data_IF_208056090339
#
_entry.id   IF_208056090339
#
_cell.length_a   1.000
_cell.length_b   1.000
_cell.length_c   1.000
_cell.angle_alpha   90.00
_cell.angle_beta   90.00
_cell.angle_gamma   90.00
#
_symmetry.space_group_name_H-M   'P 1'
#
loop_
_entity.id
_entity.type
_entity.pdbx_description
1 polymer ?
#
# COMPACT_ATOMS: atom_id res chain seq x y z
N UNK A 1 -41.88 -17.83 -35.84
CA UNK A 1 -41.16 -16.37 -35.90
C UNK A 1 -41.84 -16.13 -35.05
N UNK A 2 -40.85 -16.30 -33.94
CA UNK A 2 -39.12 -16.13 -33.23
C UNK A 2 -38.71 -15.11 -33.62
N UNK A 3 -39.06 -14.06 -32.48
CA UNK A 3 -37.25 -12.90 -32.20
C UNK A 3 -37.59 -13.20 -30.68
N UNK A 4 -36.35 -13.78 -29.97
CA UNK A 4 -35.85 -13.59 -29.34
C UNK A 4 -35.04 -12.16 -29.04
N UNK A 5 -35.82 -11.44 -28.16
CA UNK A 5 -35.27 -10.49 -27.26
C UNK A 5 -34.06 -10.95 -26.11
N UNK A 6 -32.81 -10.48 -26.63
CA UNK A 6 -31.70 -11.36 -25.58
C UNK A 6 -31.98 -10.51 -24.43
N UNK A 7 -32.00 -10.65 -23.61
CA UNK A 7 -31.69 -9.87 -22.21
C UNK A 7 -30.53 -9.90 -21.62
N UNK A 8 -29.48 -8.97 -22.05
CA UNK A 8 -28.12 -8.60 -21.37
C UNK A 8 -28.04 -8.62 -20.18
N UNK A 9 -28.17 -9.61 -19.46
CA UNK A 9 -27.74 -9.94 -17.80
C UNK A 9 -26.54 -9.13 -17.75
N UNK A 10 -26.17 -7.69 -17.64
CA UNK A 10 -25.49 -7.30 -16.92
C UNK A 10 -25.04 -8.00 -15.57
N UNK A 11 -24.04 -8.64 -16.28
CA UNK A 11 -23.13 -9.17 -15.02
C UNK A 11 -22.45 -8.54 -13.90
N UNK A 12 -23.00 -7.56 -13.11
CA UNK A 12 -22.41 -6.98 -12.20
C UNK A 12 -21.64 -7.89 -11.01
N UNK A 13 -20.64 -8.12 -11.80
CA UNK A 13 -19.81 -8.96 -10.38
C UNK A 13 -19.10 -8.16 -9.80
N UNK A 14 -19.86 -8.63 -8.57
CA UNK A 14 -19.39 -8.13 -7.26
C UNK A 14 -17.62 -8.03 -6.78
N UNK A 15 -17.41 -6.59 -7.45
CA UNK A 15 -15.68 -6.80 -7.13
C UNK A 15 -15.54 -6.47 -5.62
N UNK A 16 -15.28 -7.47 -5.21
CA UNK A 16 -15.18 -7.74 -3.66
C UNK A 16 -13.79 -6.15 -3.62
N UNK A 17 -14.56 -5.44 -3.00
CA UNK A 17 -13.47 -4.24 -2.72
C UNK A 17 -11.77 -4.52 -2.29
N UNK A 18 -11.19 -4.55 -2.75
CA UNK A 18 -9.43 -4.79 -2.40
C UNK A 18 -9.00 -3.79 -1.61
N UNK A 19 -8.89 -4.10 -0.15
CA UNK A 19 -8.00 -3.08 0.48
C UNK A 19 -7.05 -2.54 0.16
N UNK A 20 -6.54 -2.86 -1.28
CA UNK A 20 -5.43 -2.21 -1.98
C UNK A 20 -5.80 -1.09 -2.91
N UNK A 21 -7.46 -0.89 -2.92
CA UNK A 21 -7.92 -0.04 -3.50
C UNK A 21 -7.56 1.69 -2.58
N UNK A 22 -6.50 2.40 -4.13
CA UNK A 22 -6.77 3.97 -3.16
C UNK A 22 -8.55 4.94 -2.97
N UNK A 23 -8.26 4.89 -1.90
CA UNK A 23 -9.47 5.89 -1.50
C UNK A 23 -9.29 7.43 -1.58
N UNK A 24 -8.43 8.15 -0.82
CA UNK A 24 -7.75 9.56 -1.23
C UNK A 24 -7.57 9.71 -2.17
N UNK A 25 -6.23 9.11 -3.15
CA UNK A 25 -5.30 9.17 -3.99
C UNK A 25 -5.95 8.74 -5.53
N UNK A 26 -6.40 9.48 -6.17
CA UNK A 26 -6.90 8.99 -7.54
C UNK A 26 -5.88 8.93 -8.61
N UNK A 27 -5.98 8.21 -9.27
CA UNK A 27 -5.00 8.10 -10.56
C UNK A 27 -4.42 9.34 -11.23
N UNK A 28 -5.48 10.55 -11.11
CA UNK A 28 -4.29 11.54 -11.42
C UNK A 28 -3.20 12.69 -10.44
N UNK A 29 -4.15 12.42 -9.29
CA UNK A 29 -2.87 12.43 -7.89
C UNK A 29 -1.90 11.39 -8.36
N UNK A 30 -2.13 10.43 -8.42
CA UNK A 30 -0.91 8.98 -8.10
C UNK A 30 0.78 9.41 -9.29
N UNK A 31 -0.21 9.83 -10.54
CA UNK A 31 0.95 10.49 -11.50
C UNK A 31 1.91 11.51 -11.06
N UNK A 32 1.21 12.47 -10.33
CA UNK A 32 1.40 13.98 -9.82
C UNK A 32 2.53 13.15 -8.64
N UNK A 33 2.51 12.34 -7.41
CA UNK A 33 2.93 12.37 -6.91
C UNK A 33 4.52 11.19 -7.62
N UNK A 34 4.31 10.37 -8.51
CA UNK A 34 5.24 9.98 -9.07
C UNK A 34 6.60 10.99 -9.93
N UNK A 35 6.30 11.86 -10.67
CA UNK A 35 6.26 13.32 -11.01
C UNK A 35 6.95 13.74 -10.69
N UNK A 36 6.53 14.30 -9.37
CA UNK A 36 7.39 14.80 -8.46
C UNK A 36 8.26 14.38 -7.76
N UNK A 37 8.15 12.96 -7.13
CA UNK A 37 9.48 11.85 -6.48
C UNK A 37 10.15 11.74 -7.38
N UNK A 38 10.08 11.71 -8.92
CA UNK A 38 11.09 11.54 -10.12
C UNK A 38 11.87 12.84 -9.90
N UNK A 39 11.51 13.77 -10.17
CA UNK A 39 11.56 15.38 -9.80
C UNK A 39 12.97 15.33 -8.91
N UNK A 40 12.27 14.74 -7.62
CA UNK A 40 13.51 14.79 -6.40
C UNK A 40 14.58 13.97 -6.93
N UNK A 41 14.71 12.85 -7.31
CA UNK A 41 15.91 12.30 -7.84
C UNK A 41 16.81 13.17 -8.97
N UNK A 42 16.45 13.96 -9.52
CA UNK A 42 17.47 14.43 -10.54
C UNK A 42 17.78 15.87 -9.81
N UNK A 43 19.56 15.71 -10.33
CA UNK A 43 19.86 17.38 -9.87
C UNK A 43 19.58 18.87 -10.39
N UNK A 44 19.45 18.27 -11.72
CA UNK A 44 18.99 19.92 -12.64
C UNK A 44 17.78 18.88 -13.11
N UNK A 45 16.41 19.73 -12.94
CA UNK A 45 15.86 19.92 -13.49
C UNK A 45 15.18 21.41 -13.98
N UNK A 46 14.31 21.33 -14.86
CA UNK A 46 14.08 22.75 -15.82
C UNK A 46 14.18 24.16 -14.95
N UNK A 47 13.39 23.82 -13.73
CA UNK A 47 13.36 25.10 -12.32
C UNK A 47 14.27 24.91 -11.29
N UNK A 48 14.52 23.79 -10.83
CA UNK A 48 15.53 23.35 -9.71
C UNK A 48 15.96 22.21 -9.61
N UNK A 49 16.83 22.64 -8.11
CA UNK A 49 17.63 21.07 -8.05
C UNK A 49 17.14 19.85 -7.26
N UNK A 50 16.54 19.23 -7.71
CA UNK A 50 15.44 17.94 -6.61
C UNK A 50 16.44 17.56 -5.79
N UNK A 51 17.31 17.04 -6.06
CA UNK A 51 18.59 16.22 -5.02
C UNK A 51 18.64 17.15 -3.95
N UNK A 52 19.24 18.75 -4.03
CA UNK A 52 18.65 19.45 -3.06
C UNK A 52 17.23 19.99 -2.05
N UNK A 53 16.76 20.06 -2.86
CA UNK A 53 14.88 19.57 -1.93
C UNK A 53 14.67 18.47 -1.20
N UNK A 54 15.25 17.07 -1.96
CA UNK A 54 15.03 16.10 -1.18
C UNK A 54 16.17 16.11 0.07
N UNK A 55 17.52 16.68 0.01
CA UNK A 55 18.56 16.66 1.00
C UNK A 55 17.81 17.74 2.16
N UNK A 56 16.65 18.59 1.98
CA UNK A 56 16.59 19.99 2.98
C UNK A 56 15.33 18.65 3.29
N UNK A 57 14.34 18.20 2.72
CA UNK A 57 13.10 17.19 3.72
C UNK A 57 14.17 16.65 4.47
N UNK A 58 15.22 15.58 4.26
CA UNK A 58 16.08 14.85 5.31
C UNK A 58 15.97 15.08 6.55
N UNK A 59 16.94 16.67 5.91
CA UNK A 59 16.97 17.43 7.14
C UNK A 59 16.32 18.13 8.16
N UNK A 60 15.25 18.50 7.41
CA UNK A 60 14.13 19.19 8.38
C UNK A 60 13.54 18.56 9.32
N UNK A 61 13.03 18.93 10.57
CA UNK A 61 12.44 18.63 12.18
C UNK A 61 11.26 18.07 11.38
N UNK A 62 10.95 17.05 11.21
CA UNK A 62 10.00 16.52 10.46
C UNK A 62 8.57 16.04 11.54
N UNK A 63 7.28 16.07 11.13
CA UNK A 63 6.74 16.54 10.22
C UNK A 63 6.51 17.64 9.25
N UNK A 64 6.66 18.76 10.78
CA UNK A 64 6.45 20.01 10.50
C UNK A 64 7.53 21.37 10.05
N UNK A 65 9.00 20.73 10.06
CA UNK A 65 9.63 21.19 8.84
C UNK A 65 9.42 20.90 7.61
N UNK A 66 9.13 19.90 6.98
CA UNK A 66 8.96 19.98 6.01
C UNK A 66 8.04 21.09 5.09
N UNK A 67 7.30 20.96 6.07
CA UNK A 67 6.26 23.02 5.50
C UNK A 67 7.25 24.23 5.15
N UNK A 68 8.45 23.93 5.57
CA UNK A 68 8.77 25.25 4.82
C UNK A 68 10.18 24.84 3.80
N UNK A 69 10.21 23.44 3.54
CA UNK A 69 10.46 22.93 2.33
C UNK A 69 10.44 23.33 0.79
N UNK A 70 10.87 23.68 0.19
CA UNK A 70 10.50 23.69 -1.26
C UNK A 70 10.22 22.52 -2.19
N UNK A 71 10.79 21.25 -1.83
CA UNK A 71 9.95 20.51 -2.33
C UNK A 71 8.55 19.86 -1.92
N UNK A 72 8.36 20.22 -0.69
CA UNK A 72 6.81 20.12 -0.17
C UNK A 72 5.66 20.95 -0.45
N UNK A 73 6.60 22.65 -0.54
CA UNK A 73 5.48 23.31 -1.46
C UNK A 73 5.28 23.37 -3.09
N UNK A 74 6.16 22.49 -3.63
CA UNK A 74 5.87 21.71 -4.95
C UNK A 74 5.24 21.00 -5.33
N UNK A 75 5.23 19.44 -4.03
CA UNK A 75 3.93 18.73 -3.75
C UNK A 75 2.48 19.38 -3.59
N UNK A 76 2.82 20.01 -2.67
CA UNK A 76 1.61 20.56 -2.54
C UNK A 76 0.29 21.76 -3.09
N UNK A 77 1.24 22.05 -3.97
CA UNK A 77 0.75 22.71 -5.21
C UNK A 77 0.04 21.61 -6.23
N UNK A 78 1.28 20.50 -6.59
CA UNK A 78 0.51 19.58 -7.68
C UNK A 78 -0.69 18.86 -6.76
N UNK A 79 -0.56 18.77 -5.72
CA UNK A 79 -1.89 18.16 -4.70
C UNK A 79 -3.22 18.61 -4.46
N UNK A 80 -3.18 19.89 -4.72
CA UNK A 80 -4.42 21.40 -4.55
C UNK A 80 -5.11 20.28 -4.49
N UNK A 81 -5.81 20.12 -5.24
CA UNK A 81 -7.29 19.09 -5.23
C UNK A 81 -7.51 18.28 -4.43
N UNK A 82 -6.77 17.59 -3.46
CA UNK A 82 -6.37 16.31 -2.89
C UNK A 82 -6.71 17.33 -1.31
N UNK A 83 -5.83 17.99 -1.08
CA UNK A 83 -6.01 18.90 0.37
C UNK A 83 -7.12 19.63 0.28
N UNK A 84 -7.47 20.43 -1.01
CA UNK A 84 -8.70 21.28 -0.76
C UNK A 84 -8.41 22.25 0.52
N UNK A 85 -9.70 22.57 1.26
CA UNK A 85 -9.86 23.21 2.40
C UNK A 85 -9.55 22.84 4.12
N UNK A 86 -8.85 21.37 3.70
CA UNK A 86 -8.18 21.01 4.91
C UNK A 86 -7.30 21.04 5.57
N UNK A 87 -6.91 21.88 6.66
CA UNK A 87 -5.49 21.98 7.25
C UNK A 87 -5.13 20.24 7.91
N UNK A 88 -5.69 19.51 8.23
CA UNK A 88 -5.26 17.92 8.53
C UNK A 88 -4.15 17.92 7.44
N UNK A 89 -5.36 17.49 5.84
CA UNK A 89 -4.58 17.46 4.77
C UNK A 89 -3.23 17.98 3.88
N UNK A 90 -3.54 19.23 4.93
CA UNK A 90 -1.80 19.84 4.20
C UNK A 90 -1.16 19.46 5.29
N UNK A 91 -1.09 18.80 6.40
CA UNK A 91 0.15 18.33 7.50
C UNK A 91 -0.10 16.68 7.01
N UNK A 92 -0.72 16.15 6.35
CA UNK A 92 -0.85 14.88 5.83
C UNK A 92 0.22 14.71 4.76
N UNK A 93 0.23 15.44 3.26
CA UNK A 93 1.04 15.83 2.52
C UNK A 93 2.15 16.23 3.22
N UNK A 94 2.35 16.96 3.90
CA UNK A 94 3.85 17.59 4.78
C UNK A 94 4.57 15.98 5.24
N UNK A 95 3.58 15.33 5.51
CA UNK A 95 4.22 14.22 6.43
C UNK A 95 4.85 12.96 5.43
N UNK A 96 4.25 12.89 4.51
CA UNK A 96 4.69 12.25 3.21
C UNK A 96 5.24 12.91 2.24
N UNK A 97 6.06 14.12 2.07
CA UNK A 97 7.09 14.55 1.56
C UNK A 97 8.44 14.08 2.21
N UNK A 98 7.89 14.28 3.82
CA UNK A 98 9.34 13.91 4.94
C UNK A 98 9.01 12.54 4.70
N UNK A 99 8.42 11.83 5.02
CA UNK A 99 8.71 10.12 4.64
C UNK A 99 9.27 9.59 3.14
N UNK A 100 8.22 10.59 2.05
CA UNK A 100 8.87 9.86 1.03
C UNK A 100 10.51 10.03 0.70
N UNK A 101 10.86 11.30 1.04
CA UNK A 101 12.21 12.22 0.78
C UNK A 101 13.16 10.64 1.61
N UNK A 102 12.75 9.89 2.01
CA UNK A 102 14.07 8.63 2.50
C UNK A 102 13.56 7.62 1.73
N UNK A 103 13.00 7.75 0.51
CA UNK A 103 12.90 6.18 0.44
C UNK A 103 13.78 6.28 -1.43
N UNK A 104 14.41 5.34 -1.63
CA UNK A 104 14.96 5.08 -2.52
C UNK A 104 14.89 4.97 -4.03
N UNK A 105 13.65 4.28 -4.09
CA UNK A 105 12.70 4.30 -5.50
C UNK A 105 11.08 4.20 -5.09
N UNK A 106 10.62 4.78 -6.19
CA UNK A 106 8.90 4.17 -6.17
C UNK A 106 8.93 2.46 -6.59
N UNK A 107 7.90 1.72 -6.24
CA UNK A 107 7.46 0.46 -6.59
C UNK A 107 5.92 0.48 -6.55
N UNK A 108 5.15 0.31 -7.68
CA UNK A 108 3.87 0.20 -7.97
C UNK A 108 3.46 -1.19 -7.74
N UNK A 109 4.31 -2.06 -7.91
CA UNK A 109 3.59 -3.43 -7.98
C UNK A 109 2.22 -4.10 -7.28
N UNK A 110 2.68 -4.06 -5.64
CA UNK A 110 1.88 -4.08 -4.31
C UNK A 110 1.49 -2.92 -3.77
N UNK A 111 0.60 -3.00 -2.66
CA UNK A 111 0.17 -1.65 -1.78
C UNK A 111 1.37 -1.59 -0.91
N UNK A 112 1.94 -0.47 -0.11
CA UNK A 112 2.48 -0.33 0.55
C UNK A 112 2.73 -1.24 1.92
N UNK A 113 1.59 -1.37 2.84
CA UNK A 113 1.68 -2.44 3.63
C UNK A 113 1.86 -3.87 3.41
N UNK A 114 1.24 -4.08 2.18
CA UNK A 114 1.87 -5.17 1.69
C UNK A 114 3.40 -5.81 1.35
N UNK A 115 3.66 -4.85 0.98
CA UNK A 115 5.09 -4.26 0.57
C UNK A 115 6.21 -4.51 2.34
N UNK A 116 5.26 -4.33 3.24
CA UNK A 116 6.13 -4.09 4.91
C UNK A 116 6.40 -5.69 5.06
N UNK A 117 5.25 -6.47 4.63
CA UNK A 117 4.78 -7.99 4.84
C UNK A 117 5.81 -8.99 4.49
N UNK A 118 6.39 -8.31 3.07
CA UNK A 118 7.63 -9.25 1.97
C UNK A 118 8.57 -10.02 3.15
N UNK A 119 9.03 -10.77 2.54
CA UNK A 119 10.12 -11.55 2.96
C UNK A 119 11.39 -10.96 2.24
N UNK A 120 12.69 -10.26 2.94
CA UNK A 120 13.95 -10.02 2.31
C UNK A 120 14.16 -10.57 1.76
N UNK A 121 14.56 -11.56 1.66
CA UNK A 121 14.82 -12.79 0.44
C UNK A 121 13.91 -13.75 0.16
N UNK A 122 14.33 -14.84 -0.96
CA UNK A 122 13.80 -15.96 -0.83
C UNK A 122 14.97 -17.36 -0.24
N UNK A 123 13.66 -17.75 0.89
CA UNK A 123 14.15 -18.87 1.55
C UNK A 123 14.17 -17.94 3.05
N UNK A 124 14.06 -16.85 3.51
CA UNK A 124 14.16 -16.04 4.56
C UNK A 124 13.00 -15.73 5.42
N UNK A 125 12.41 -16.40 6.31
CA UNK A 125 11.55 -16.13 6.82
C UNK A 125 11.36 -14.59 7.82
N UNK A 126 12.32 -13.96 7.20
CA UNK A 126 12.55 -12.42 7.83
C UNK A 126 11.43 -11.58 7.18
N UNK A 127 10.81 -10.52 7.40
CA UNK A 127 10.13 -9.67 6.40
C UNK A 127 11.19 -8.50 6.87
N UNK A 128 10.57 -7.93 5.93
CA UNK A 128 11.12 -6.43 5.79
C UNK A 128 10.60 -5.65 7.21
N UNK A 129 9.30 -5.34 7.07
CA UNK A 129 8.87 -5.26 8.52
C UNK A 129 8.47 -6.22 9.81
N UNK A 130 8.91 -6.52 10.88
CA UNK A 130 8.43 -7.62 11.79
C UNK A 130 7.00 -7.43 12.17
N UNK A 131 6.07 -8.28 12.45
CA UNK A 131 4.66 -7.93 12.94
C UNK A 131 4.67 -7.15 14.34
N UNK A 132 5.67 -7.03 14.71
CA UNK A 132 5.43 -6.49 16.27
C UNK A 132 5.53 -5.14 15.71
N UNK A 133 6.68 -5.14 15.24
CA UNK A 133 7.23 -3.17 14.56
C UNK A 133 6.03 -2.99 13.66
N UNK A 134 5.42 -3.36 13.10
CA UNK A 134 3.81 -3.37 12.43
C UNK A 134 2.85 -3.12 13.33
N UNK A 135 3.06 -3.57 13.92
CA UNK A 135 1.37 -3.20 15.22
C UNK A 135 2.17 -1.97 15.85
N UNK A 136 3.11 -1.89 16.15
CA UNK A 136 3.74 -0.53 16.80
C UNK A 136 3.26 0.64 15.66
N UNK A 137 3.44 0.48 14.32
CA UNK A 137 3.18 1.67 13.60
C UNK A 137 1.62 1.74 13.44
N UNK A 138 0.44 0.90 13.54
CA UNK A 138 -0.77 0.71 13.45
C UNK A 138 -0.82 1.32 14.64
N UNK A 139 -0.47 1.73 16.01
CA UNK A 139 -0.82 1.96 17.20
C UNK A 139 -0.28 3.59 17.18
N UNK A 140 0.70 3.73 15.99
CA UNK A 140 0.80 5.30 16.06
C UNK A 140 -0.59 5.94 16.72
N UNK A 141 0.02 7.29 17.55
CA UNK A 141 -1.12 7.82 18.11
C UNK A 141 -1.22 9.39 18.13
N UNK A 142 0.25 9.99 17.05
CA UNK A 142 0.40 11.33 16.83
C UNK A 142 1.01 11.52 15.48
N UNK A 143 0.63 12.66 14.61
CA UNK A 143 1.83 12.80 13.11
C UNK A 143 3.28 12.27 13.83
N UNK A 144 4.08 13.21 14.64
CA UNK A 144 5.05 12.83 14.90
C UNK A 144 5.56 11.48 14.79
N UNK A 145 4.72 10.68 15.68
CA UNK A 145 5.33 8.99 15.77
C UNK A 145 4.57 8.38 15.06
N UNK A 146 3.88 8.62 14.06
CA UNK A 146 3.67 8.01 12.72
C UNK A 146 4.86 8.58 11.73
N UNK A 147 5.56 9.48 11.72
CA UNK A 147 6.22 9.75 10.74
C UNK A 147 7.30 9.27 10.83
N UNK A 148 7.91 9.12 12.21
CA UNK A 148 9.38 8.53 12.81
C UNK A 148 9.33 7.43 12.15
N UNK A 149 8.14 6.94 12.26
CA UNK A 149 7.85 4.71 12.03
C UNK A 149 7.68 4.87 10.44
N UNK A 150 7.26 5.72 10.18
CA UNK A 150 6.87 5.53 8.35
C UNK A 150 8.55 5.63 7.61
N UNK A 151 9.08 6.66 8.29
CA UNK A 151 10.80 6.76 8.07
C UNK A 151 11.37 5.88 7.95
N UNK A 152 11.36 5.12 9.02
CA UNK A 152 11.60 3.64 9.17
C UNK A 152 11.29 2.68 8.43
N UNK A 153 10.10 2.47 8.23
CA UNK A 153 9.72 1.34 7.35
C UNK A 153 10.23 1.77 5.75
N UNK A 154 10.09 2.75 5.38
CA UNK A 154 10.55 3.16 3.87
C UNK A 154 11.99 2.83 4.02
N UNK A 155 13.08 3.23 4.90
CA UNK A 155 14.27 3.41 4.94
C UNK A 155 14.80 2.02 4.81
N UNK A 156 13.78 0.69 5.62
CA UNK A 156 13.95 -0.75 6.00
C UNK A 156 13.66 -1.06 4.41
N UNK A 157 13.19 -0.46 3.60
CA UNK A 157 12.87 -1.44 1.98
C UNK A 157 13.74 -0.69 1.53
N UNK A 158 14.84 0.23 1.41
CA UNK A 158 15.78 0.89 0.49
C UNK A 158 15.63 0.52 -0.98
N UNK A 159 16.75 0.36 -1.24
CA UNK A 159 16.58 -0.59 -2.92
C UNK A 159 15.57 -1.39 -3.43
N UNK A 160 14.66 -2.01 -2.63
CA UNK A 160 13.20 -2.26 -2.70
C UNK A 160 12.14 -1.54 -3.73
N UNK A 161 12.65 0.04 -3.04
CA UNK A 161 11.82 0.34 -2.93
C UNK A 161 10.20 0.41 -2.48
N UNK A 162 9.50 1.60 -2.40
CA UNK A 162 8.12 1.56 -1.46
C UNK A 162 6.76 1.99 -2.92
N UNK A 163 5.68 1.50 -2.50
CA UNK A 163 4.49 2.13 -3.27
C UNK A 163 4.02 3.68 -3.09
N UNK A 164 4.65 4.54 -3.27
CA UNK A 164 4.60 6.34 -3.07
C UNK A 164 2.91 6.51 -3.01
N UNK A 165 1.98 6.08 -3.98
CA UNK A 165 0.66 6.51 -4.11
C UNK A 165 -0.26 5.80 -2.83
N UNK A 166 0.39 4.68 -2.61
CA UNK A 166 -0.19 3.82 -1.55
C UNK A 166 0.17 4.28 -0.20
N UNK A 167 1.31 4.50 0.20
CA UNK A 167 2.01 4.97 1.04
C UNK A 167 0.93 6.59 1.34
N UNK A 168 1.07 7.76 0.29
CA UNK A 168 -0.07 8.49 0.65
C UNK A 168 -1.22 8.59 0.98
N UNK A 169 -1.69 7.81 0.41
CA UNK A 169 -3.46 7.01 0.49
C UNK A 169 -3.75 7.10 2.37
N UNK A 170 -2.96 5.94 2.34
CA UNK A 170 -2.47 5.69 4.15
C UNK A 170 -2.43 7.12 4.76
N UNK A 171 -1.07 7.39 4.78
CA UNK A 171 -0.94 8.73 5.22
C UNK A 171 -2.29 9.70 5.69
N UNK A 172 -3.04 9.77 4.38
CA UNK A 172 -4.10 10.72 4.42
C UNK A 172 -5.52 10.30 4.78
N UNK A 173 -5.48 8.79 5.10
CA UNK A 173 -6.48 8.07 5.59
C UNK A 173 -6.38 8.30 7.21
N UNK A 174 -5.21 7.78 7.60
CA UNK A 174 -4.85 8.19 9.19
C UNK A 174 -5.10 9.43 9.57
N UNK A 175 -4.48 10.66 8.70
CA UNK A 175 -4.45 12.25 9.23
C UNK A 175 -6.21 12.59 9.32
N UNK A 176 -6.75 12.11 8.40
CA UNK A 176 -8.76 12.03 8.10
C UNK A 176 -8.99 11.71 9.83
N UNK A 177 -8.70 10.55 9.92
CA UNK A 177 -8.87 9.38 11.30
C UNK A 177 -8.97 10.28 12.49
N UNK A 178 -7.04 11.21 12.64
CA UNK A 178 -6.40 11.27 13.83
C UNK A 178 -7.32 12.58 13.95
N UNK A 179 -7.68 13.65 12.57
CA UNK A 179 -8.43 14.77 12.85
C UNK A 179 -9.87 14.30 13.60
N UNK A 180 -10.52 13.24 12.97
CA UNK A 180 -11.57 12.95 13.77
C UNK A 180 -11.58 12.79 15.14
N UNK A 181 -10.92 12.21 15.62
CA UNK A 181 -10.23 11.59 17.00
C UNK A 181 -9.98 13.52 17.48
N UNK A 182 -9.46 14.29 17.16
CA UNK A 182 -9.27 15.48 18.24
C UNK A 182 -10.07 16.52 18.04
N UNK A 183 -11.33 16.40 16.91
CA UNK A 183 -12.13 16.79 17.72
C UNK A 183 -13.82 16.38 18.02
N UNK A 184 -13.75 15.39 18.27
CA UNK A 184 -15.00 14.04 18.99
C UNK A 184 -16.14 13.87 17.60
N UNK A 185 -15.32 13.69 16.34
CA UNK A 185 -16.45 13.44 14.72
C UNK A 185 -16.26 12.07 15.13
N UNK A 186 -17.61 11.63 14.72
CA UNK A 186 -17.94 10.05 14.17
C UNK A 186 -16.90 9.60 13.42
N UNK A 187 -16.53 8.35 13.56
CA UNK A 187 -15.75 7.66 13.20
C UNK A 187 -16.35 7.12 11.71
N UNK A 188 -15.60 6.75 10.72
CA UNK A 188 -16.13 6.01 9.66
C UNK A 188 -16.68 4.35 9.82
N UNK A 189 -18.26 4.43 9.52
CA UNK A 189 -19.02 3.43 9.59
C UNK A 189 -18.44 2.13 8.93
N UNK A 190 -17.77 2.31 7.85
CA UNK A 190 -16.98 1.43 7.27
C UNK A 190 -15.60 0.87 8.08
N UNK A 191 -15.49 -0.55 8.48
CA UNK A 191 -14.38 -0.35 8.65
C UNK A 191 -13.32 -0.99 7.78
N UNK A 192 -13.62 -1.36 6.89
CA UNK A 192 -12.40 -1.44 5.61
C UNK A 192 -12.11 -0.85 5.04
N UNK A 193 -12.50 0.55 5.35
CA UNK A 193 -12.22 1.95 4.83
C UNK A 193 -11.07 2.55 6.06
N UNK A 194 -11.25 2.12 7.00
CA UNK A 194 -9.94 2.43 8.18
C UNK A 194 -8.74 2.34 7.73
N UNK A 195 -7.80 3.31 8.07
CA UNK A 195 -6.33 3.27 7.82
C UNK A 195 -5.85 1.74 8.51
N UNK A 196 -5.66 1.75 9.93
CA UNK A 196 -5.44 0.52 10.16
C UNK A 196 -5.46 -0.83 9.64
N UNK A 197 -7.40 -1.16 9.22
CA UNK A 197 -7.69 -2.27 9.18
C UNK A 197 -7.09 -2.67 7.70
N UNK A 198 -7.23 -1.48 6.82
CA UNK A 198 -6.95 -1.37 5.48
C UNK A 198 -5.14 -2.25 5.33
N UNK A 199 -4.44 -1.51 6.08
CA UNK A 199 -2.72 -1.75 6.21
C UNK A 199 -2.68 -3.25 6.77
N UNK A 200 -3.53 -3.48 8.09
CA UNK A 200 -2.96 -5.14 8.49
C UNK A 200 -3.60 -5.98 7.63
N UNK A 201 -4.86 -5.68 6.56
CA UNK A 201 -5.50 -6.87 5.74
C UNK A 201 -4.38 -6.80 4.55
N UNK A 202 -3.33 -6.11 4.47
CA UNK A 202 -2.77 -5.92 3.44
C UNK A 202 -1.34 -6.64 3.85
N UNK A 203 -0.96 -6.43 5.02
CA UNK A 203 0.54 -6.63 5.16
C UNK A 203 0.32 -8.54 5.39
N UNK A 204 -1.10 -8.46 5.64
CA UNK A 204 -0.64 -10.36 6.00
C UNK A 204 -1.64 -10.95 4.86
N UNK A 205 -1.39 -10.33 3.59
CA UNK A 205 -2.13 -11.07 2.35
C UNK A 205 -0.57 -11.30 1.79
N UNK A 206 0.13 -10.92 1.88
CA UNK A 206 1.11 -11.62 1.94
C UNK A 206 1.69 -13.03 2.49
N UNK A 207 1.14 -13.70 3.47
CA UNK A 207 1.36 -14.55 3.87
C UNK A 207 0.07 -15.72 3.38
N UNK A 208 -0.54 -15.21 2.60
CA UNK A 208 -1.52 -16.26 2.33
C UNK A 208 -1.22 -16.74 0.87
N UNK A 209 -0.28 -16.94 0.31
CA UNK A 209 0.31 -17.95 -0.85
C UNK A 209 0.29 -19.07 -0.43
N UNK A 210 -0.36 -20.15 -0.94
CA UNK A 210 -0.21 -21.27 -0.41
C UNK A 210 1.17 -21.83 -0.79
N UNK A 211 1.55 -22.58 0.31
CA UNK A 211 3.20 -22.76 0.35
C UNK A 211 3.06 -23.74 -1.62
N UNK A 212 4.39 -23.95 -1.95
CA UNK A 212 4.24 -24.90 -3.52
C UNK A 212 3.79 -26.19 -3.50
N UNK A 213 3.81 -26.59 -1.92
CA UNK A 213 3.52 -28.08 -1.34
C UNK A 213 2.60 -29.38 -0.95
N UNK A 214 1.38 -28.30 -1.84
CA UNK A 214 0.11 -29.01 -1.70
C UNK A 214 -0.41 -29.34 -3.25
N UNK A 215 0.70 -29.78 -3.72
CA UNK A 215 -0.12 -30.59 -5.47
C UNK A 215 -0.86 -31.61 -4.80
N UNK A 216 -2.51 -31.35 -5.46
CA UNK A 216 -2.93 -33.01 -5.35
C UNK A 216 -2.44 -34.13 -5.57
N UNK A 217 -2.33 -35.11 -4.61
CA UNK A 217 -1.95 -36.38 -4.88
C UNK A 217 -3.07 -37.08 -5.94
N UNK A 218 -2.26 -37.18 -7.01
CA UNK A 218 -3.13 -38.00 -8.31
C UNK A 218 -4.14 -39.49 -7.49
N UNK A 219 -4.94 -39.66 -8.21
CA UNK A 219 -5.53 -40.59 -7.47
C UNK A 219 -4.91 -42.12 -7.78
N UNK A 220 -4.63 -42.72 -6.60
CA UNK A 220 -4.48 -44.16 -7.02
C UNK A 220 -5.52 -45.14 -7.63
N UNK A 221 -5.51 -45.07 -8.79
CA UNK A 221 -6.43 -46.40 -9.44
C UNK A 221 -6.13 -47.61 -8.80
N UNK A 222 -6.70 -47.75 -7.75
CA UNK A 222 -7.35 -49.21 -7.10
C UNK A 222 -8.31 -50.38 -7.90
N UNK A 223 -7.85 -50.11 -9.06
CA UNK A 223 -8.73 -50.91 -9.79
C UNK A 223 -9.04 -52.11 -9.30
N UNK A 224 -9.29 -53.09 -8.61
CA UNK A 224 -9.08 -54.45 -8.19
C UNK A 224 -10.72 -55.39 -9.17
N UNK A 225 -9.26 -56.37 -9.87
CA UNK A 225 -9.59 -56.96 -10.87
C UNK A 225 -9.60 -58.27 -10.22
N UNK A 226 -11.47 -58.96 -10.24
CA UNK A 226 -11.19 -60.51 -10.23
C UNK A 226 -12.78 -60.92 -9.50
N UNK A 227 -13.15 -61.84 -9.87
CA UNK A 227 -13.47 -63.02 -10.81
C UNK A 227 -13.95 -63.83 -11.58
N UNK A 228 -13.93 -63.97 -12.80
CA UNK A 228 -14.81 -65.57 -13.48
C UNK A 228 -13.86 -66.08 -14.58
N UNK A 229 -13.67 -67.53 -14.43
CA UNK A 229 -14.12 -68.69 -13.86
C UNK A 229 -13.80 -69.53 -14.95
N UNK A 230 -13.53 -70.65 -14.50
CA UNK A 230 -13.60 -72.10 -14.86
C UNK A 230 -12.42 -72.32 -15.93
N UNK A 231 -11.73 -73.56 -16.23
CA UNK A 231 -11.36 -75.04 -15.40
C UNK A 231 -10.30 -75.92 -16.09
N UNK A 232 -9.62 -76.15 -15.88
CA UNK A 232 -9.33 -77.96 -15.57
C UNK A 232 -8.27 -78.48 -17.13
N UNK A 233 -8.09 -79.42 -17.09
CA UNK A 233 -6.73 -80.11 -16.77
C UNK A 233 -6.19 -81.22 -18.07
N UNK A 234 -4.85 -81.07 -17.72
CA UNK A 234 -4.02 -82.63 -17.57
C UNK A 234 -2.68 -82.11 -18.25
#
# INVERSE_FOLDING_TARGET
>A
MDKGSKENGNKESGRKGSTATLLVIKPPAAEKIETWFKQLQNRHNDTHNGRAERAALRRAAAPYGALTCQGFMRLSNMLAGVIGDKQHRLLGVALFAAVAAHADQNNDKKSFAAQLGEKVSAGSDRRYLSELRFERLLRAQTPEDLCRLLIRAVTIRGSAGVNLPSLADGILLWMDEWHARQHNLPVHFNPLKRNAVRWACEYHQTTLEPAPDEAPSAPQDTNGNHPTDNKEPA
#
